data_IF_732446618423
#
_entry.id   IF_732446618423
#
_cell.length_a   1.000
_cell.length_b   1.000
_cell.length_c   1.000
_cell.angle_alpha   90.00
_cell.angle_beta   90.00
_cell.angle_gamma   90.00
#
_symmetry.space_group_name_H-M   'P 1'
#
loop_
_entity.id
_entity.type
_entity.pdbx_description
1 polymer ?
#
# COMPACT_ATOMS: atom_id res chain seq x y z
N UNK A 1 4.96 -6.97 -8.43
CA UNK A 1 4.91 -8.09 -7.51
C UNK A 1 6.22 -8.77 -6.86
N UNK A 2 6.24 -9.18 -6.00
CA UNK A 2 7.60 -9.51 -5.12
C UNK A 2 6.82 -11.13 -4.86
N UNK A 3 7.91 -12.33 -5.58
CA UNK A 3 7.60 -13.32 -5.58
C UNK A 3 8.73 -14.20 -5.17
N UNK A 4 8.67 -14.72 -4.14
CA UNK A 4 9.54 -15.41 -3.26
C UNK A 4 9.10 -16.50 -2.47
N UNK A 5 9.81 -17.90 -2.20
CA UNK A 5 9.76 -18.92 -1.89
C UNK A 5 9.06 -18.94 -0.21
N UNK A 6 9.41 -18.02 0.07
CA UNK A 6 9.31 -17.57 1.49
C UNK A 6 8.80 -16.22 2.14
N UNK A 7 7.76 -15.86 2.43
CA UNK A 7 7.24 -14.60 3.41
C UNK A 7 8.30 -14.09 3.96
N UNK A 8 8.96 -14.83 5.01
CA UNK A 8 9.85 -14.36 5.88
C UNK A 8 11.41 -13.25 4.63
N UNK A 9 11.52 -14.14 4.07
CA UNK A 9 12.70 -13.60 2.76
C UNK A 9 12.33 -12.10 1.82
N UNK A 10 10.94 -12.46 1.41
CA UNK A 10 10.05 -11.41 1.22
C UNK A 10 10.52 -10.35 1.69
N UNK A 11 9.70 -10.21 3.07
CA UNK A 11 9.40 -9.38 3.90
C UNK A 11 11.13 -8.70 4.15
N UNK A 12 12.03 -9.76 4.57
CA UNK A 12 13.52 -9.00 5.04
C UNK A 12 14.05 -8.34 3.53
N UNK A 13 13.71 -8.78 2.12
CA UNK A 13 14.69 -7.75 1.20
C UNK A 13 13.76 -6.65 1.53
N UNK A 14 12.36 -6.64 1.63
CA UNK A 14 11.76 -5.50 1.88
C UNK A 14 12.38 -4.46 2.77
N UNK A 15 12.69 -4.87 4.17
CA UNK A 15 12.77 -4.15 5.03
C UNK A 15 14.03 -3.80 4.53
N UNK A 16 15.29 -5.03 4.21
CA UNK A 16 16.80 -4.24 3.37
C UNK A 16 16.50 -2.92 2.31
N UNK A 17 15.97 -3.10 1.95
CA UNK A 17 15.73 -2.21 1.08
C UNK A 17 15.06 -0.96 1.84
N UNK A 18 14.00 -0.75 2.80
CA UNK A 18 13.69 0.62 3.20
C UNK A 18 14.73 1.18 4.20
N UNK A 19 15.49 0.37 4.75
CA UNK A 19 16.80 0.27 5.57
C UNK A 19 17.75 1.14 4.50
N UNK A 20 18.23 0.43 3.53
CA UNK A 20 19.18 0.96 2.56
C UNK A 20 18.43 2.49 2.16
N UNK A 21 17.38 2.22 1.70
CA UNK A 21 16.98 4.27 0.91
C UNK A 21 17.11 5.07 2.18
N UNK A 22 16.78 4.67 3.68
CA UNK A 22 16.92 5.56 4.64
C UNK A 22 18.46 5.86 4.82
N UNK A 23 19.18 4.92 4.81
CA UNK A 23 20.78 4.94 5.05
C UNK A 23 21.38 6.13 3.57
N UNK A 24 21.18 5.61 2.51
CA UNK A 24 21.57 6.59 1.52
C UNK A 24 20.38 8.06 1.53
N UNK A 25 19.30 8.28 2.38
CA UNK A 25 19.05 9.35 2.30
C UNK A 25 19.51 10.51 3.29
N UNK A 26 20.54 10.03 4.21
CA UNK A 26 21.83 10.45 5.32
C UNK A 26 22.86 10.89 4.38
N UNK A 27 23.58 9.85 3.54
CA UNK A 27 24.72 9.82 2.68
C UNK A 27 24.14 10.67 1.56
N UNK A 28 23.28 11.11 1.36
CA UNK A 28 23.02 11.89 -0.17
C UNK A 28 22.54 13.46 0.17
N UNK A 29 21.48 13.34 1.10
CA UNK A 29 20.56 14.82 1.07
C UNK A 29 19.44 14.39 0.26
N UNK A 30 19.21 13.07 -0.13
CA UNK A 30 17.82 13.09 -1.20
C UNK A 30 16.81 12.42 -0.39
N UNK A 31 15.41 12.73 -0.61
CA UNK A 31 14.74 12.62 0.16
C UNK A 31 13.84 11.21 0.03
N UNK A 32 14.84 10.33 0.48
CA UNK A 32 14.35 8.85 0.50
C UNK A 32 13.38 8.59 1.68
N UNK A 33 12.09 9.18 1.96
CA UNK A 33 12.07 8.88 3.16
C UNK A 33 10.61 7.75 2.57
N UNK A 34 10.30 6.29 2.88
CA UNK A 34 9.79 5.75 2.23
C UNK A 34 8.41 5.50 4.22
N UNK A 35 6.90 5.70 3.38
CA UNK A 35 6.31 5.57 4.58
C UNK A 35 5.11 4.17 3.91
N UNK A 36 5.66 3.64 4.51
CA UNK A 36 5.27 2.02 4.64
C UNK A 36 3.69 2.28 5.30
N UNK A 37 2.54 1.59 4.63
CA UNK A 37 1.27 0.67 4.56
C UNK A 37 1.33 -0.83 4.65
N UNK A 38 0.48 -1.44 5.76
CA UNK A 38 0.81 -2.42 5.61
C UNK A 38 -0.80 -2.86 5.49
N UNK A 39 -1.25 -3.70 4.37
CA UNK A 39 -2.79 -4.38 4.57
C UNK A 39 -3.22 -5.74 4.05
N UNK A 40 -3.87 -5.92 4.85
CA UNK A 40 -4.45 -7.49 4.90
C UNK A 40 -5.58 -7.48 4.45
N UNK A 41 -5.59 -7.88 2.63
CA UNK A 41 -6.61 -7.39 1.80
C UNK A 41 -7.87 -8.53 2.04
N UNK A 42 -7.67 -9.93 2.84
CA UNK A 42 -8.54 -10.58 2.89
C UNK A 42 -9.17 -10.60 4.11
N UNK A 43 -9.25 -9.68 4.85
CA UNK A 43 -9.70 -9.31 6.19
C UNK A 43 -10.50 -8.47 5.82
N UNK A 44 -10.60 -7.87 4.85
CA UNK A 44 -11.40 -7.07 4.46
C UNK A 44 -12.77 -7.64 3.60
N UNK A 45 -13.86 -7.27 3.59
CA UNK A 45 -14.93 -7.28 2.60
C UNK A 45 -14.46 -6.95 1.14
N UNK A 46 -14.68 -7.56 -0.06
CA UNK A 46 -14.43 -6.99 -1.20
C UNK A 46 -15.03 -5.75 -1.41
N UNK A 47 -16.46 -5.68 -0.87
CA UNK A 47 -16.84 -3.98 -1.49
C UNK A 47 -16.51 -2.92 -0.61
N UNK A 48 -15.89 -3.49 0.49
CA UNK A 48 -15.35 -2.15 1.51
C UNK A 48 -13.61 -2.18 1.25
N UNK A 49 -12.87 -3.08 0.32
CA UNK A 49 -11.67 -2.34 -0.23
C UNK A 49 -11.65 -1.12 -1.05
N UNK A 50 -12.45 -1.14 -2.26
CA UNK A 50 -12.15 -0.21 -3.16
C UNK A 50 -13.48 0.59 -3.46
N UNK A 51 -14.02 0.72 -2.07
CA UNK A 51 -15.53 1.82 -2.04
C UNK A 51 -16.67 1.03 -3.01
N UNK A 52 -17.93 1.39 -2.57
CA UNK A 52 -19.37 0.90 -3.04
C UNK A 52 -19.98 2.13 -3.45
N UNK A 53 -20.72 2.12 -4.46
CA UNK A 53 -22.05 2.58 -5.00
C UNK A 53 -22.95 2.62 -3.89
N UNK A 54 -23.46 3.41 -3.32
CA UNK A 54 -24.91 3.21 -2.32
C UNK A 54 -25.75 4.43 -3.67
N UNK A 55 -26.78 3.25 -3.80
CA UNK A 55 -27.99 4.24 -4.90
C UNK A 55 -29.07 4.59 -3.83
N UNK A 56 -29.17 4.32 -2.70
CA UNK A 56 -29.80 5.21 -1.91
C UNK A 56 -29.58 6.47 -1.71
N UNK A 57 -28.46 6.54 -1.89
CA UNK A 57 -27.62 7.88 -1.30
C UNK A 57 -27.19 8.68 -3.29
N UNK A 58 -27.01 8.28 -3.85
CA UNK A 58 -26.53 8.55 -5.15
C UNK A 58 -24.91 8.78 -4.84
N UNK A 59 -24.29 8.20 -3.86
CA UNK A 59 -23.05 8.46 -3.57
C UNK A 59 -22.18 7.61 -3.13
N UNK A 60 -20.78 7.84 -3.62
CA UNK A 60 -19.56 6.80 -3.81
C UNK A 60 -19.26 6.82 -1.87
N UNK A 61 -19.08 5.48 -1.58
CA UNK A 61 -18.28 5.24 -0.32
C UNK A 61 -16.93 4.60 -0.22
N UNK A 62 -16.33 5.99 -0.03
CA UNK A 62 -14.76 5.97 0.01
C UNK A 62 -14.20 4.69 1.04
N UNK A 63 -13.47 3.56 0.85
CA UNK A 63 -13.28 2.60 1.67
C UNK A 63 -11.72 2.62 2.07
N UNK A 64 -11.29 1.13 2.59
CA UNK A 64 -10.08 1.22 3.54
C UNK A 64 -8.92 1.92 1.93
N UNK A 65 -9.21 1.04 1.51
CA UNK A 65 -7.80 1.33 0.04
C UNK A 65 -7.88 2.54 -0.50
N UNK A 66 -8.58 3.06 -0.84
CA UNK A 66 -9.15 4.30 -1.71
C UNK A 66 -9.20 5.34 -0.73
N UNK A 67 -9.28 5.35 1.08
CA UNK A 67 -8.90 6.27 1.58
C UNK A 67 -7.35 6.41 2.09
N UNK A 68 -6.51 5.25 1.96
CA UNK A 68 -5.07 5.31 1.80
C UNK A 68 -4.39 5.57 0.93
N UNK A 69 -4.77 5.42 -0.57
CA UNK A 69 -4.30 6.24 -1.82
C UNK A 69 -4.44 7.67 -1.56
N UNK A 70 -6.16 8.31 -1.02
CA UNK A 70 -6.03 9.16 -1.11
C UNK A 70 -5.11 10.54 0.00
N UNK A 71 -4.74 9.56 0.70
CA UNK A 71 -3.56 10.17 1.93
C UNK A 71 -2.47 10.18 1.52
N UNK A 72 -1.71 9.21 0.32
CA UNK A 72 -0.89 8.88 0.07
C UNK A 72 -0.46 10.33 -1.30
N UNK A 73 -1.70 10.18 -2.13
CA UNK A 73 -2.06 11.65 -3.06
C UNK A 73 -1.76 12.72 -2.48
N UNK A 74 -2.42 12.73 -1.48
CA UNK A 74 -2.62 14.31 -1.49
C UNK A 74 -1.46 14.95 -0.09
N UNK A 75 -0.54 14.09 0.00
CA UNK A 75 0.75 14.53 0.46
C UNK A 75 1.92 14.81 -0.44
N UNK A 76 1.91 15.73 -0.16
CA UNK A 76 2.79 16.86 -0.49
C UNK A 76 4.43 16.59 -0.93
N UNK A 77 4.80 16.20 0.35
CA UNK A 77 6.32 15.98 0.92
C UNK A 77 6.56 15.19 -0.33
N UNK A 78 8.13 14.85 -0.48
CA UNK A 78 8.54 14.09 -1.80
C UNK A 78 8.64 12.74 -1.03
N UNK A 79 7.98 12.64 -0.09
CA UNK A 79 7.76 11.12 0.21
C UNK A 79 7.56 10.31 -0.81
N UNK A 80 8.12 9.09 -0.57
CA UNK A 80 7.61 8.03 -1.40
C UNK A 80 6.60 7.29 -0.18
N UNK A 81 5.40 6.74 -1.16
CA UNK A 81 4.38 6.45 -0.24
C UNK A 81 4.00 4.62 -0.66
N UNK A 82 4.45 3.69 -0.02
CA UNK A 82 4.53 2.19 -0.57
C UNK A 82 3.12 1.31 0.26
N UNK A 83 2.46 1.10 -0.25
CA UNK A 83 1.13 0.14 0.35
C UNK A 83 1.55 -1.35 0.04
N UNK A 84 1.46 -1.91 0.88
CA UNK A 84 1.87 -3.43 1.06
C UNK A 84 1.09 -4.07 1.19
N UNK A 85 0.22 -4.98 -0.11
CA UNK A 85 -0.88 -5.84 0.46
C UNK A 85 -0.45 -7.12 0.83
N UNK A 86 -0.26 -7.77 2.07
CA UNK A 86 -0.16 -8.49 2.34
C UNK A 86 -1.36 -9.84 2.72
N UNK A 87 -0.93 -10.38 1.73
CA UNK A 87 -1.70 -11.65 1.34
C UNK A 87 -2.29 -12.47 0.04
N UNK A 88 -2.60 -13.56 0.07
CA UNK A 88 -2.95 -14.26 -1.20
C UNK A 88 -3.96 -12.98 -2.45
N UNK A 89 -2.85 -13.22 -3.45
CA UNK A 89 -3.55 -12.72 -4.92
C UNK A 89 -4.55 -13.69 -5.17
N UNK A 90 -6.21 -12.76 -5.55
CA UNK A 90 -6.99 -13.04 -6.23
C UNK A 90 -7.42 -12.08 -7.27
N UNK A 91 -7.90 -13.05 -8.36
CA UNK A 91 -8.74 -11.74 -9.22
C UNK A 91 -9.26 -10.75 -9.00
N UNK A 92 -10.53 -11.05 -8.28
CA UNK A 92 -10.89 -10.25 -7.86
C UNK A 92 -11.00 -8.97 -7.17
N UNK A 93 -9.80 -8.90 -6.34
CA UNK A 93 -9.29 -8.09 -5.84
C UNK A 93 -7.97 -7.08 -7.06
N UNK A 94 -7.23 -7.86 -7.35
CA UNK A 94 -6.33 -7.22 -8.30
C UNK A 94 -6.57 -6.41 -9.68
N UNK A 95 -7.65 -6.74 -10.30
CA UNK A 95 -8.24 -6.53 -11.53
C UNK A 95 -9.43 -5.58 -11.46
N UNK A 96 -9.73 -5.27 -10.37
CA UNK A 96 -10.69 -4.43 -10.40
C UNK A 96 -10.63 -3.05 -10.21
#
# INVERSE_FOLDING_TARGET
MLVGPTKRRIYQALRDLSEEMTSLKKRRAEKFDNLIYKLNLISIPYGDLYGTYDAATNGWKNEVLMLMMRECVRDESTQKHWIICDGPVDAYWIET
#
